data_IF_047408453994
#
_entry.id   IF_047408453994
#
_cell.length_a   1.000
_cell.length_b   1.000
_cell.length_c   1.000
_cell.angle_alpha   90.00
_cell.angle_beta   90.00
_cell.angle_gamma   90.00
#
_symmetry.space_group_name_H-M   'P 1'
#
loop_
_entity.id
_entity.type
_entity.pdbx_description
1 polymer ?
#
# COMPACT_ATOMS: atom_id res chain seq x y z
N UNK A 1 34.89 29.63 -32.54
CA UNK A 1 33.83 30.31 -31.85
C UNK A 1 32.82 29.54 -31.75
N UNK A 2 32.53 29.12 -30.25
CA UNK A 2 31.42 28.03 -30.19
C UNK A 2 29.84 28.85 -29.48
N UNK A 3 29.38 28.13 -29.92
CA UNK A 3 27.65 29.17 -29.96
C UNK A 3 27.14 27.87 -29.19
N UNK A 4 26.85 28.04 -27.97
CA UNK A 4 25.74 27.26 -26.79
C UNK A 4 24.98 27.66 -27.07
N UNK A 5 23.77 26.84 -27.17
CA UNK A 5 22.25 27.42 -27.07
C UNK A 5 21.61 26.95 -25.57
N UNK A 6 21.63 28.02 -25.05
CA UNK A 6 20.56 28.35 -23.77
C UNK A 6 19.11 27.89 -23.77
N UNK A 7 18.56 27.12 -23.61
CA UNK A 7 16.96 26.94 -23.21
C UNK A 7 16.72 27.14 -21.73
N UNK A 8 16.12 27.81 -20.92
CA UNK A 8 15.43 28.31 -19.86
C UNK A 8 14.48 27.42 -20.16
N UNK A 9 14.30 25.92 -19.04
CA UNK A 9 13.47 25.25 -18.89
C UNK A 9 12.27 25.52 -17.26
N UNK A 10 11.06 25.69 -17.91
CA UNK A 10 10.34 26.72 -16.44
C UNK A 10 9.55 25.36 -16.16
N UNK A 11 10.35 24.52 -14.76
CA UNK A 11 10.15 23.41 -14.13
C UNK A 11 8.66 23.55 -13.42
N UNK A 12 7.87 23.98 -13.79
CA UNK A 12 6.28 23.78 -12.84
C UNK A 12 6.05 22.52 -12.63
N UNK A 13 6.50 21.63 -11.28
CA UNK A 13 6.28 20.58 -10.84
C UNK A 13 4.69 20.94 -10.15
N UNK A 14 3.90 20.54 -10.58
CA UNK A 14 2.84 20.02 -9.81
C UNK A 14 2.65 19.14 -9.01
N UNK A 15 2.56 19.30 -7.56
CA UNK A 15 2.25 18.17 -6.63
C UNK A 15 1.64 17.52 -6.76
N UNK A 16 1.96 16.15 -7.39
CA UNK A 16 1.18 15.20 -7.30
C UNK A 16 0.73 15.09 -6.10
N UNK A 17 -0.94 15.12 -6.26
CA UNK A 17 -1.73 14.62 -5.32
C UNK A 17 -1.52 13.93 -4.25
N UNK A 18 -2.05 13.97 -2.72
CA UNK A 18 -1.05 13.36 -1.93
C UNK A 18 -2.50 12.66 -1.58
N UNK A 19 -2.30 11.58 -2.27
CA UNK A 19 -3.43 10.46 -2.31
C UNK A 19 -4.10 10.18 -0.50
N UNK A 20 -4.84 10.73 -0.27
CA UNK A 20 -5.59 10.30 0.99
C UNK A 20 -5.25 9.38 2.05
N UNK A 21 -4.20 9.79 3.20
CA UNK A 21 -3.63 9.00 4.13
C UNK A 21 -4.90 7.79 4.65
N UNK A 22 -5.77 6.94 3.76
CA UNK A 22 -6.07 6.00 4.88
C UNK A 22 -5.00 5.17 6.00
N UNK A 23 -5.82 5.35 6.85
CA UNK A 23 -5.99 4.98 8.54
C UNK A 23 -5.06 3.28 8.11
N UNK A 24 -3.40 3.67 8.69
CA UNK A 24 -2.39 2.74 8.46
C UNK A 24 -2.74 1.56 9.37
N UNK A 25 -2.82 0.83 8.69
CA UNK A 25 -3.15 -0.52 8.74
C UNK A 25 -2.22 -1.03 9.64
N UNK A 26 -2.44 -2.28 10.59
CA UNK A 26 -1.24 -2.69 10.97
C UNK A 26 -0.83 -4.30 9.84
N UNK A 27 0.56 -4.44 10.25
CA UNK A 27 1.13 -5.51 9.30
C UNK A 27 1.21 -7.38 9.78
N UNK A 28 -0.39 -7.51 9.89
CA UNK A 28 -0.59 -9.22 10.77
C UNK A 28 0.24 -9.94 10.17
N UNK A 29 1.14 -9.45 8.30
CA UNK A 29 2.45 -10.63 8.45
C UNK A 29 3.55 -10.57 9.22
N UNK A 30 3.38 -9.51 10.28
CA UNK A 30 4.65 -9.19 10.56
C UNK A 30 3.96 -9.74 12.52
N UNK A 31 3.30 -9.72 12.41
CA UNK A 31 3.00 -10.67 13.99
C UNK A 31 3.89 -10.95 14.77
N UNK A 32 4.63 -9.99 15.69
CA UNK A 32 5.26 -11.13 16.64
C UNK A 32 4.27 -11.98 17.83
N UNK A 33 4.38 -12.88 17.72
CA UNK A 33 3.23 -13.64 19.00
C UNK A 33 3.70 -13.49 20.38
N UNK A 34 5.54 -13.23 20.50
CA UNK A 34 5.62 -13.21 22.25
C UNK A 34 5.74 -11.67 22.68
N UNK A 35 5.75 -10.67 21.52
CA UNK A 35 5.51 -9.43 21.69
C UNK A 35 4.26 -9.21 22.27
N UNK A 36 3.33 -9.64 21.79
CA UNK A 36 1.92 -9.67 21.82
C UNK A 36 1.78 -10.07 23.42
N UNK A 37 1.62 -11.50 23.46
CA UNK A 37 1.75 -11.74 24.71
C UNK A 37 2.48 -11.48 26.05
N UNK A 38 3.44 -10.70 26.01
CA UNK A 38 4.13 -10.02 27.11
C UNK A 38 3.17 -8.39 27.07
N UNK A 39 2.81 -7.97 25.71
CA UNK A 39 2.06 -6.95 25.81
C UNK A 39 0.89 -6.99 26.70
N UNK A 40 -0.06 -8.04 26.57
CA UNK A 40 -1.25 -8.67 27.44
C UNK A 40 -0.88 -8.90 28.95
N UNK A 41 0.48 -9.58 29.02
CA UNK A 41 0.56 -9.72 30.51
C UNK A 41 0.94 -8.66 31.11
N UNK A 42 1.30 -7.96 30.48
CA UNK A 42 1.76 -6.29 31.41
C UNK A 42 0.21 -5.58 31.57
N UNK A 43 -0.72 -5.52 30.76
CA UNK A 43 -1.97 -4.83 30.32
C UNK A 43 -3.02 -5.55 31.09
N UNK A 44 -3.02 -7.01 31.70
CA UNK A 44 -3.63 -7.73 32.71
C UNK A 44 -4.17 -6.89 33.86
N UNK A 45 -2.75 -6.35 34.27
CA UNK A 45 -3.42 -6.13 36.12
C UNK A 45 -4.42 -4.56 35.44
N UNK A 46 -4.16 -4.01 34.19
CA UNK A 46 -5.12 -2.67 34.27
C UNK A 46 -6.78 -2.70 34.46
N UNK A 47 -6.80 -4.35 33.02
CA UNK A 47 -8.06 -4.56 32.85
C UNK A 47 -8.46 -5.17 34.13
N UNK A 48 -8.04 -6.02 35.31
CA UNK A 48 -8.67 -6.61 36.15
C UNK A 48 -9.50 -5.44 37.10
N UNK A 49 -8.62 -4.50 37.47
CA UNK A 49 -9.63 -3.27 38.11
C UNK A 49 -11.07 -2.49 37.74
N UNK A 50 -11.07 -2.78 36.81
CA UNK A 50 -11.77 -2.21 36.18
C UNK A 50 -13.44 -3.24 36.17
N UNK A 51 -13.10 -3.90 36.75
CA UNK A 51 -14.39 -5.56 36.53
C UNK A 51 -15.45 -4.92 37.61
N UNK A 52 -15.55 -3.98 38.33
CA UNK A 52 -17.16 -3.60 39.50
C UNK A 52 -17.59 -2.11 38.98
N UNK A 53 -17.90 -1.95 37.64
CA UNK A 53 -18.43 -0.57 37.18
C UNK A 53 -20.25 -0.54 37.90
N UNK A 54 -19.83 0.43 38.74
CA UNK A 54 -21.07 0.90 39.80
C UNK A 54 -21.92 1.56 38.61
N UNK A 55 -21.75 2.44 37.83
CA UNK A 55 -22.19 3.65 37.07
C UNK A 55 -21.81 3.29 35.36
N UNK A 56 -22.97 3.82 35.01
CA UNK A 56 -22.55 3.98 32.74
C UNK A 56 -21.59 5.06 32.74
N UNK A 57 -21.13 5.66 33.32
CA UNK A 57 -20.06 6.03 33.16
C UNK A 57 -18.81 5.65 33.61
N UNK A 58 -18.27 4.85 34.21
CA UNK A 58 -17.30 4.12 34.50
C UNK A 58 -16.97 3.05 33.72
N UNK A 59 -18.54 2.42 32.99
CA UNK A 59 -18.42 1.56 32.03
C UNK A 59 -18.06 2.08 30.70
N UNK A 60 -18.22 3.20 30.45
CA UNK A 60 -17.69 4.29 29.41
C UNK A 60 -15.68 4.04 29.07
N UNK A 61 -15.52 4.67 30.74
CA UNK A 61 -13.96 4.57 30.81
C UNK A 61 -13.31 3.61 30.70
N UNK A 62 -14.00 2.14 31.31
CA UNK A 62 -13.69 0.71 31.30
C UNK A 62 -13.21 0.22 30.17
N UNK A 63 -14.33 0.72 28.99
CA UNK A 63 -14.28 0.26 27.29
C UNK A 63 -12.89 1.25 26.94
N UNK A 64 -13.06 2.44 26.80
CA UNK A 64 -11.61 3.04 26.54
C UNK A 64 -10.66 2.78 26.84
N UNK A 65 -10.48 2.40 28.14
CA UNK A 65 -9.28 1.99 28.72
C UNK A 65 -9.18 0.36 27.66
N UNK A 66 -9.94 -0.72 27.57
CA UNK A 66 -9.97 -1.95 27.61
C UNK A 66 -9.26 -1.89 25.82
N UNK A 67 -9.93 -0.86 25.29
CA UNK A 67 -9.47 -1.01 23.81
C UNK A 67 -8.30 -0.15 23.31
N UNK A 68 -7.86 0.86 24.51
CA UNK A 68 -6.78 1.63 24.45
C UNK A 68 -5.68 0.78 24.62
N UNK A 69 -5.44 -0.49 25.67
CA UNK A 69 -4.62 -1.28 25.99
C UNK A 69 -4.77 -2.32 24.92
N UNK A 70 -5.92 -3.05 23.90
CA UNK A 70 -5.59 -3.93 22.82
C UNK A 70 -4.84 -3.45 21.74
N UNK A 71 -5.15 -2.19 21.39
CA UNK A 71 -4.52 -1.01 20.80
C UNK A 71 -3.01 -0.98 20.93
N UNK A 72 -2.66 -0.86 21.99
CA UNK A 72 -1.00 -0.92 22.44
C UNK A 72 0.05 -2.02 22.46
N UNK A 73 -1.53 -3.29 22.50
CA UNK A 73 -1.12 -4.60 22.23
C UNK A 73 -0.60 -5.08 21.23
N UNK A 74 -1.24 -4.44 20.17
CA UNK A 74 -1.23 -4.54 18.61
C UNK A 74 0.06 -3.31 18.33
N UNK A 75 0.00 -2.32 18.23
CA UNK A 75 1.42 -1.53 17.99
C UNK A 75 2.85 -2.47 18.29
N UNK A 76 2.53 -2.38 19.68
CA UNK A 76 4.18 -3.59 20.14
C UNK A 76 4.26 -4.96 19.13
N UNK A 77 3.13 -5.61 19.32
CA UNK A 77 3.30 -6.65 18.46
C UNK A 77 3.10 -6.76 16.70
N UNK A 78 2.69 -5.95 15.75
CA UNK A 78 2.40 -5.72 14.80
C UNK A 78 2.64 -4.31 14.05
N UNK A 79 3.82 -3.78 13.46
CA UNK A 79 4.37 -2.56 12.89
C UNK A 79 3.32 -2.28 12.17
N UNK A 80 2.58 -0.82 12.50
CA UNK A 80 2.01 -0.37 11.32
C UNK A 80 2.64 -0.51 9.71
N UNK A 81 2.21 -0.97 8.70
CA UNK A 81 2.39 -1.05 7.30
C UNK A 81 2.91 0.72 7.32
N UNK A 82 4.25 0.74 6.75
CA UNK A 82 4.83 2.49 6.39
C UNK A 82 4.17 1.88 4.64
N UNK A 83 3.80 3.82 4.08
CA UNK A 83 3.64 4.20 3.05
C UNK A 83 4.74 4.08 2.07
N UNK A 84 4.76 3.17 1.11
CA UNK A 84 5.88 3.56 0.43
C UNK A 84 6.37 4.55 0.09
N UNK A 85 7.98 4.89 0.95
CA UNK A 85 8.06 5.89 0.51
C UNK A 85 7.76 6.71 -1.34
N UNK A 86 6.87 7.44 -1.38
CA UNK A 86 6.78 8.01 -2.77
C UNK A 86 8.47 8.58 -3.22
N UNK A 87 9.42 7.67 -4.24
CA UNK A 87 10.66 8.58 -4.34
C UNK A 87 10.55 9.72 -5.36
N UNK A 88 11.49 11.25 -5.12
CA UNK A 88 11.41 12.24 -5.76
C UNK A 88 11.47 11.65 -6.98
N UNK A 89 10.55 12.48 -8.00
CA UNK A 89 10.42 11.88 -9.73
C UNK A 89 12.23 12.66 -9.99
N UNK A 90 12.44 11.80 -10.57
CA UNK A 90 13.75 12.49 -11.25
C UNK A 90 13.63 13.39 -12.21
N UNK A 91 14.37 14.23 -12.52
CA UNK A 91 14.39 15.67 -13.23
C UNK A 91 13.62 15.08 -14.43
N UNK A 92 14.76 14.33 -15.14
CA UNK A 92 14.38 13.52 -16.26
C UNK A 92 13.26 12.56 -16.21
N UNK A 93 12.46 12.50 -15.45
CA UNK A 93 11.03 11.90 -15.15
C UNK A 93 9.88 12.63 -16.14
N UNK A 94 9.63 12.65 -17.28
CA UNK A 94 8.48 13.47 -18.15
C UNK A 94 6.91 12.28 -17.68
N UNK A 95 6.17 13.24 -17.42
CA UNK A 95 4.83 12.86 -17.82
C UNK A 95 4.50 11.30 -19.18
N UNK A 96 5.14 11.90 -20.44
CA UNK A 96 5.39 11.06 -21.88
C UNK A 96 6.01 9.85 -21.37
N UNK A 97 7.20 9.88 -20.38
CA UNK A 97 7.80 9.08 -20.27
C UNK A 97 6.99 7.77 -19.48
N UNK A 98 6.44 8.21 -17.79
CA UNK A 98 4.87 7.67 -16.95
C UNK A 98 3.82 6.83 -18.38
N UNK A 99 3.67 7.42 -19.25
CA UNK A 99 2.66 7.04 -19.74
C UNK A 99 3.07 5.69 -20.63
N UNK A 100 4.65 5.98 -21.78
CA UNK A 100 5.14 4.85 -22.62
C UNK A 100 5.23 3.88 -21.87
N UNK A 101 5.80 4.12 -20.61
CA UNK A 101 6.62 2.98 -19.42
C UNK A 101 4.86 2.41 -19.04
N UNK A 102 3.84 2.58 -18.83
CA UNK A 102 3.04 2.18 -18.43
C UNK A 102 2.15 1.27 -19.68
N UNK A 103 2.17 1.83 -20.82
CA UNK A 103 1.47 1.05 -21.82
C UNK A 103 2.15 -0.20 -22.34
N UNK A 104 3.88 -0.30 -22.45
CA UNK A 104 5.06 -1.21 -22.02
C UNK A 104 4.40 -1.97 -21.49
N UNK A 105 4.65 -1.69 -19.89
CA UNK A 105 4.27 -2.98 -18.97
C UNK A 105 3.00 -3.47 -19.27
N UNK A 106 1.68 -2.76 -19.33
CA UNK A 106 0.50 -3.66 -19.66
C UNK A 106 1.04 -4.24 -21.06
N UNK A 107 1.31 -4.39 -21.97
CA UNK A 107 1.54 -4.98 -22.85
C UNK A 107 2.55 -6.11 -22.51
N UNK A 108 3.56 -5.99 -21.76
CA UNK A 108 4.49 -6.93 -21.39
C UNK A 108 3.65 -8.31 -20.15
N UNK A 109 2.67 -7.52 -19.84
CA UNK A 109 1.91 -7.96 -18.80
C UNK A 109 0.97 -8.91 -19.60
N UNK A 110 0.71 -8.52 -20.23
CA UNK A 110 -0.46 -9.22 -21.60
C UNK A 110 0.41 -10.51 -22.09
N UNK A 111 1.68 -10.22 -22.42
CA UNK A 111 2.09 -10.88 -23.50
C UNK A 111 3.09 -12.12 -22.50
N UNK A 112 3.60 -11.44 -21.00
CA UNK A 112 3.85 -12.62 -20.29
C UNK A 112 2.88 -13.93 -19.85
N UNK A 113 1.68 -13.45 -19.45
CA UNK A 113 0.56 -14.07 -19.19
C UNK A 113 -0.18 -14.91 -20.36
N UNK A 114 -0.09 -14.55 -21.26
CA UNK A 114 0.04 -15.63 -22.56
C UNK A 114 0.71 -16.16 -22.91
N UNK A 115 1.89 -16.19 -23.06
CA UNK A 115 2.50 -16.89 -22.81
C UNK A 115 3.36 -18.28 -21.59
N UNK A 116 2.83 -17.90 -20.63
CA UNK A 116 1.84 -18.82 -19.24
C UNK A 116 1.22 -19.79 -19.18
N UNK A 117 0.33 -19.06 -20.35
CA UNK A 117 -1.11 -20.04 -20.78
C UNK A 117 -0.54 -20.97 -21.72
N UNK A 118 -0.69 -22.75 -21.16
CA UNK A 118 0.14 -24.04 -22.48
C UNK A 118 -0.39 -23.01 -23.83
N UNK A 119 0.15 -23.70 -24.82
CA UNK A 119 -0.04 -23.56 -26.57
C UNK A 119 -0.99 -24.23 -27.10
N UNK A 120 -1.55 -24.95 -26.22
CA UNK A 120 -2.87 -25.98 -26.45
C UNK A 120 -4.37 -25.07 -26.95
N UNK A 121 -4.43 -23.57 -26.96
CA UNK A 121 -5.57 -23.12 -26.81
C UNK A 121 -5.77 -22.20 -27.67
N UNK A 122 -4.45 -21.38 -28.47
CA UNK A 122 -4.70 -20.19 -29.48
C UNK A 122 -4.65 -20.45 -30.85
N UNK A 123 -4.95 -21.82 -31.44
CA UNK A 123 -4.99 -22.22 -32.65
C UNK A 123 -6.26 -21.68 -33.38
N UNK A 124 -7.27 -21.23 -32.99
CA UNK A 124 -8.26 -20.98 -33.19
C UNK A 124 -9.35 -19.57 -33.56
N UNK A 125 -8.04 -18.67 -33.45
CA UNK A 125 -8.84 -17.43 -33.64
C UNK A 125 -8.23 -17.04 -34.74
N UNK A 126 -7.33 -17.43 -35.52
CA UNK A 126 -6.31 -16.21 -36.48
C UNK A 126 -7.02 -16.88 -38.05
N UNK A 127 -7.79 -17.82 -38.12
CA UNK A 127 -7.78 -18.49 -39.76
C UNK A 127 -9.70 -17.98 -39.80
N UNK A 128 -9.96 -17.33 -39.19
CA UNK A 128 -11.63 -16.78 -39.47
C UNK A 128 -11.42 -15.11 -39.89
N UNK A 129 -10.22 -14.73 -40.09
CA UNK A 129 -9.95 -13.37 -40.55
C UNK A 129 -9.92 -13.33 -42.22
N UNK A 130 -8.84 -14.31 -42.69
CA UNK A 130 -8.41 -14.46 -43.93
C UNK A 130 -9.56 -14.84 -45.43
N UNK A 131 -10.91 -15.06 -44.75
CA UNK A 131 -11.96 -15.71 -45.58
C UNK A 131 -13.21 -14.75 -45.84
N UNK A 132 -12.79 -13.36 -46.01
CA UNK A 132 -14.13 -12.41 -45.65
C UNK A 132 -13.40 -11.47 -47.51
N UNK A 133 -13.36 -12.27 -48.42
CA UNK A 133 -13.25 -11.41 -49.81
C UNK A 133 -14.33 -11.48 -50.57
#
# INVERSE_FOLDING_TARGET
>A
MIKFVTFSVKLSFAPVSQRNVSKRKWNAKKLDPEALKASLARSWSILQNNTTPDACSETEMAVLNTMKEIAAACEASMPRLKNQKFHRPAYWWSTDIAELRKICHQLRRRATRAAKRSPSQDKKGLETSINKK
#
